data_IF_661390857784
#
_entry.id   IF_661390857784
#
_cell.length_a   1.000
_cell.length_b   1.000
_cell.length_c   1.000
_cell.angle_alpha   90.00
_cell.angle_beta   90.00
_cell.angle_gamma   90.00
#
_symmetry.space_group_name_H-M   'P 1'
#
loop_
_entity.id
_entity.type
_entity.pdbx_description
1 polymer ?
#
# COMPACT_ATOMS: atom_id res chain seq x y z
N UNK A 1 -3.09 4.75 2.40
CA UNK A 1 -4.37 6.50 2.23
C UNK A 1 -5.70 6.07 2.70
N UNK A 2 -6.46 5.04 2.24
CA UNK A 2 -8.16 4.77 2.99
C UNK A 2 -7.92 4.58 3.86
N UNK A 3 -7.31 3.96 4.27
CA UNK A 3 -7.19 3.07 5.82
C UNK A 3 -6.56 3.95 7.00
N UNK A 4 -5.80 4.78 6.69
CA UNK A 4 -5.14 5.80 7.26
C UNK A 4 -6.38 7.11 7.71
N UNK A 5 -7.07 7.02 6.76
CA UNK A 5 -7.57 8.07 7.22
C UNK A 5 -9.17 7.92 7.97
N UNK A 6 -9.32 6.49 7.59
CA UNK A 6 -10.67 5.45 8.16
C UNK A 6 -10.11 5.78 10.11
N UNK A 7 -8.71 5.22 10.35
CA UNK A 7 -7.88 5.37 11.77
C UNK A 7 -8.25 6.81 12.45
N UNK A 8 -7.73 7.51 11.42
CA UNK A 8 -7.70 8.59 12.27
C UNK A 8 -8.87 9.18 12.30
N UNK A 9 -10.12 8.93 11.73
CA UNK A 9 -11.53 9.25 11.77
C UNK A 9 -12.14 8.88 13.02
N UNK A 10 -11.54 7.21 13.60
CA UNK A 10 -11.29 6.74 14.83
C UNK A 10 -10.66 7.62 15.98
N UNK A 11 -9.49 8.25 15.87
CA UNK A 11 -8.74 8.38 16.72
C UNK A 11 -7.60 7.80 16.75
N UNK A 12 -7.44 6.86 16.15
CA UNK A 12 -5.96 5.59 16.00
C UNK A 12 -4.87 6.38 15.11
N UNK A 13 -3.90 5.91 15.25
CA UNK A 13 -3.32 5.73 14.21
C UNK A 13 -2.88 4.95 13.00
N UNK A 14 -2.24 5.01 12.39
CA UNK A 14 -1.54 3.44 11.31
C UNK A 14 -0.63 3.01 12.16
N UNK A 15 -0.29 3.43 12.92
CA UNK A 15 1.12 2.62 13.85
C UNK A 15 0.48 2.26 15.14
N UNK A 16 -0.92 2.53 15.59
CA UNK A 16 -1.58 1.48 16.06
C UNK A 16 -2.15 0.13 15.94
N UNK A 17 -1.70 0.00 14.41
CA UNK A 17 -2.06 -1.49 14.15
C UNK A 17 -0.72 -2.55 13.11
N UNK A 18 -0.45 -3.31 13.42
CA UNK A 18 0.86 -4.02 12.65
C UNK A 18 0.29 -3.89 11.89
N UNK A 19 1.17 -3.45 10.74
CA UNK A 19 1.31 -3.86 8.92
C UNK A 19 0.00 -3.07 8.57
N UNK A 20 -0.23 -1.96 9.10
CA UNK A 20 -1.22 -1.21 8.86
C UNK A 20 -0.25 -0.06 8.14
N UNK A 21 0.19 0.66 8.78
CA UNK A 21 1.60 1.88 8.54
C UNK A 21 2.59 1.31 7.03
N UNK A 22 2.60 1.99 6.62
CA UNK A 22 3.36 2.07 5.31
C UNK A 22 3.88 0.46 4.87
N UNK A 23 2.31 0.17 4.07
CA UNK A 23 2.68 -0.90 2.87
C UNK A 23 3.30 -0.96 1.90
N UNK A 24 4.60 -0.49 1.63
CA UNK A 24 5.47 -0.18 1.06
C UNK A 24 5.71 -1.44 -0.43
N UNK A 25 4.31 -1.09 -1.16
CA UNK A 25 3.95 -2.03 -2.16
C UNK A 25 5.37 -1.35 -2.81
N UNK A 26 6.50 -1.85 -3.62
CA UNK A 26 7.16 -1.70 -4.57
C UNK A 26 6.59 -1.82 -6.06
N UNK A 27 6.28 -0.48 -6.47
CA UNK A 27 6.29 -0.23 -8.04
C UNK A 27 6.37 -1.40 -9.23
N UNK A 28 6.60 -2.48 -9.12
CA UNK A 28 6.71 -3.46 -10.13
C UNK A 28 5.94 -3.53 -11.62
N UNK A 29 5.49 -2.51 -11.75
CA UNK A 29 4.52 -2.46 -12.82
C UNK A 29 5.25 -2.42 -13.92
N UNK A 30 5.98 -1.49 -14.12
CA UNK A 30 7.12 -1.47 -15.25
C UNK A 30 7.09 -2.72 -15.36
N UNK A 31 8.27 -4.13 -14.64
CA UNK A 31 9.15 -4.91 -15.05
C UNK A 31 7.66 -5.90 -15.40
N UNK A 32 6.81 -6.27 -14.49
CA UNK A 32 5.40 -6.75 -15.38
C UNK A 32 4.82 -6.81 -16.53
N UNK A 33 4.75 -5.16 -16.95
CA UNK A 33 4.41 -4.73 -17.96
C UNK A 33 5.12 -5.01 -19.60
N UNK A 34 6.95 -5.03 -18.89
CA UNK A 34 7.86 -5.83 -20.31
C UNK A 34 7.58 -7.13 -20.43
N UNK A 35 7.38 -7.70 -19.12
CA UNK A 35 7.34 -9.04 -19.22
C UNK A 35 5.96 -9.84 -19.81
N UNK A 36 4.72 -9.43 -20.08
CA UNK A 36 3.74 -9.48 -20.36
C UNK A 36 3.92 -8.60 -22.31
N UNK A 37 4.55 -7.47 -22.57
CA UNK A 37 5.03 -7.60 -24.19
C UNK A 37 6.01 -8.92 -25.03
N UNK A 38 6.35 -9.27 -23.58
CA UNK A 38 7.47 -10.47 -24.05
C UNK A 38 7.07 -11.40 -24.34
N UNK A 39 5.72 -11.62 -24.37
CA UNK A 39 5.03 -13.14 -24.52
C UNK A 39 4.24 -12.88 -25.86
#
# INVERSE_FOLDING_TARGET
>A
AAIDLLLLAHGHGCEDFDGLCCMNLSDHSESIHKKINDL
#
